data_IF_339068933860
#
_entry.id   IF_339068933860
#
_cell.length_a   1.000
_cell.length_b   1.000
_cell.length_c   1.000
_cell.angle_alpha   90.00
_cell.angle_beta   90.00
_cell.angle_gamma   90.00
#
_symmetry.space_group_name_H-M   'P 1'
#
loop_
_entity.id
_entity.type
_entity.pdbx_description
1 polymer ?
#
# COMPACT_ATOMS: atom_id res chain seq x y z
N UNK A 1 -22.71 11.14 22.65
CA UNK A 1 -21.83 10.27 23.00
C UNK A 1 -20.83 10.87 22.09
N UNK A 2 -19.19 11.77 23.29
CA UNK A 2 -18.49 12.59 21.83
C UNK A 2 -17.48 11.58 21.73
N UNK A 3 -17.53 11.30 20.12
CA UNK A 3 -16.27 10.78 19.52
C UNK A 3 -15.27 11.58 20.00
N UNK A 4 -14.24 11.65 21.21
CA UNK A 4 -13.22 11.45 21.50
C UNK A 4 -12.36 11.07 20.61
N UNK A 5 -12.17 11.13 19.73
CA UNK A 5 -10.76 10.39 18.72
C UNK A 5 -10.20 9.39 19.25
N UNK A 6 -9.82 8.42 19.12
CA UNK A 6 -9.26 7.14 19.53
C UNK A 6 -7.89 7.73 18.59
N UNK A 7 -7.13 9.10 18.37
CA UNK A 7 -6.48 9.29 17.50
C UNK A 7 -5.13 10.31 19.06
N UNK A 8 -5.48 10.10 20.12
CA UNK A 8 -4.95 11.26 21.06
C UNK A 8 -3.52 10.58 21.69
N UNK A 9 -2.91 9.11 20.68
CA UNK A 9 -1.84 8.47 20.78
C UNK A 9 -1.01 7.23 19.93
N UNK A 10 -1.40 8.30 18.34
CA UNK A 10 -0.68 7.66 17.34
C UNK A 10 0.54 8.21 16.65
N UNK A 11 1.39 7.63 16.85
CA UNK A 11 2.86 7.69 16.81
C UNK A 11 3.01 8.17 15.09
N UNK A 12 1.84 9.14 14.57
CA UNK A 12 2.30 9.22 12.91
C UNK A 12 1.93 10.51 12.79
N UNK A 13 2.77 11.26 11.71
CA UNK A 13 2.57 12.80 11.07
C UNK A 13 1.88 12.63 10.30
N UNK A 14 0.55 12.99 10.23
CA UNK A 14 -0.31 13.47 8.69
C UNK A 14 0.45 14.44 8.15
N UNK A 15 0.53 14.09 6.39
CA UNK A 15 1.19 15.12 5.29
C UNK A 15 -0.44 14.94 4.69
N UNK A 16 -0.47 16.48 4.56
CA UNK A 16 -1.75 16.92 3.68
C UNK A 16 -1.10 17.87 2.22
N UNK A 17 -1.46 16.18 0.97
CA UNK A 17 -0.75 16.82 -0.34
C UNK A 17 -2.64 17.97 -0.75
N UNK A 18 -3.36 17.78 -0.83
CA UNK A 18 -3.95 18.70 -1.04
C UNK A 18 -5.25 18.29 0.01
N UNK A 19 -6.87 19.25 -0.67
CA UNK A 19 -7.96 18.59 0.20
C UNK A 19 -8.76 17.60 0.10
N UNK A 20 -8.10 16.35 -0.64
CA UNK A 20 -8.51 15.22 -0.80
C UNK A 20 -7.54 13.74 -0.64
N UNK A 21 -6.24 14.74 -0.41
CA UNK A 21 -5.13 13.43 -0.10
C UNK A 21 -4.75 13.23 0.70
N UNK A 22 -4.27 12.93 1.51
CA UNK A 22 -3.41 12.80 2.80
C UNK A 22 -2.46 11.54 3.17
N UNK A 23 -1.68 11.52 3.61
CA UNK A 23 -0.83 10.26 3.72
C UNK A 23 -0.12 10.52 5.27
N UNK A 24 0.49 9.48 6.04
CA UNK A 24 0.54 9.37 7.07
C UNK A 24 1.95 8.54 7.55
N UNK A 25 2.66 9.00 8.39
CA UNK A 25 4.07 8.27 8.42
C UNK A 25 4.51 8.27 10.09
N UNK A 26 5.53 7.27 10.38
CA UNK A 26 5.24 7.26 11.97
C UNK A 26 6.41 8.39 12.20
N UNK A 27 5.46 9.29 13.47
CA UNK A 27 6.35 10.36 13.78
C UNK A 27 7.30 9.98 14.64
N UNK A 28 8.01 8.59 15.26
CA UNK A 28 9.68 8.20 15.66
C UNK A 28 9.69 7.01 14.26
N UNK A 29 11.20 7.81 13.90
CA UNK A 29 12.12 6.63 13.64
C UNK A 29 12.10 5.91 14.53
N UNK A 30 11.44 4.70 14.76
CA UNK A 30 12.05 2.95 15.29
C UNK A 30 13.36 3.08 14.83
N UNK A 31 14.13 2.96 15.06
CA UNK A 31 15.70 2.11 14.90
C UNK A 31 15.25 1.46 13.57
N UNK A 32 15.29 1.75 12.41
CA UNK A 32 15.14 0.89 11.77
C UNK A 32 16.27 0.53 10.63
N UNK A 33 16.78 -0.66 10.81
CA UNK A 33 18.28 -0.89 10.31
C UNK A 33 18.20 -0.35 8.69
N UNK A 34 19.21 -0.06 8.27
CA UNK A 34 19.85 0.76 6.93
C UNK A 34 19.32 -0.73 6.05
N UNK A 35 19.09 -0.62 4.40
CA UNK A 35 19.43 -1.28 3.51
C UNK A 35 20.53 -2.33 4.05
N UNK A 36 22.22 -1.42 3.61
CA UNK A 36 23.20 -1.95 4.15
C UNK A 36 23.25 -3.12 5.34
N UNK A 37 22.43 -2.57 6.32
CA UNK A 37 22.55 -3.13 7.90
C UNK A 37 22.09 -4.84 7.29
N UNK A 38 20.71 -4.54 6.68
CA UNK A 38 19.83 -5.82 6.56
C UNK A 38 20.15 -6.63 5.97
N UNK A 39 20.81 -6.59 4.66
CA UNK A 39 21.89 -7.04 3.79
C UNK A 39 23.25 -7.58 4.14
N UNK A 40 23.90 -6.68 5.11
CA UNK A 40 25.24 -7.58 5.53
C UNK A 40 24.88 -8.45 6.77
N UNK A 41 23.63 -8.56 7.62
CA UNK A 41 23.07 -9.55 8.29
C UNK A 41 22.91 -10.86 7.43
N UNK A 42 21.83 -10.32 6.45
CA UNK A 42 21.43 -11.18 5.81
C UNK A 42 22.19 -12.36 4.83
N UNK A 43 23.42 -11.87 4.02
CA UNK A 43 24.02 -12.99 3.84
C UNK A 43 25.44 -13.33 4.27
N UNK A 44 25.35 -12.62 5.35
CA UNK A 44 26.47 -13.40 6.17
C UNK A 44 25.79 -14.55 7.13
N UNK A 45 24.62 -14.89 6.95
CA UNK A 45 24.26 -16.59 7.46
C UNK A 45 24.14 -17.44 6.81
N UNK A 46 24.76 -18.41 7.58
CA UNK A 46 24.73 -19.52 6.77
C UNK A 46 24.02 -20.04 5.16
N UNK A 47 22.41 -19.89 5.37
CA UNK A 47 21.89 -19.63 4.74
C UNK A 47 20.90 -18.59 3.86
N UNK A 48 21.89 -18.15 2.88
CA UNK A 48 21.81 -16.45 2.20
C UNK A 48 20.04 -16.28 2.37
N UNK A 49 19.48 -15.10 2.46
CA UNK A 49 18.28 -14.60 1.95
C UNK A 49 17.80 -12.98 1.67
N UNK A 50 17.54 -12.69 1.09
CA UNK A 50 17.40 -11.18 0.66
C UNK A 50 15.63 -10.75 0.89
N UNK A 51 15.35 -9.71 1.90
CA UNK A 51 13.62 -9.88 1.93
C UNK A 51 13.75 -8.90 0.91
N UNK A 52 12.28 -9.14 0.45
CA UNK A 52 11.49 -8.90 -0.33
C UNK A 52 11.39 -7.19 -1.04
N UNK A 53 11.11 -6.70 0.05
CA UNK A 53 11.24 -5.50 0.12
C UNK A 53 12.28 -4.59 -0.87
N UNK A 54 13.29 -4.96 -0.90
CA UNK A 54 14.26 -4.74 -1.58
C UNK A 54 14.23 -4.68 -3.49
N UNK A 55 13.23 -5.61 -3.46
CA UNK A 55 12.87 -5.69 -5.02
C UNK A 55 12.42 -4.53 -5.27
N UNK A 56 12.01 -3.29 -4.87
CA UNK A 56 10.97 -2.52 -5.43
C UNK A 56 11.35 -1.00 -5.49
N UNK A 57 12.74 -1.15 -5.96
CA UNK A 57 13.20 0.08 -6.41
C UNK A 57 12.50 0.54 -7.82
N UNK A 58 12.81 1.47 -8.42
CA UNK A 58 12.47 2.17 -9.17
C UNK A 58 11.93 1.03 -10.99
N UNK A 59 13.51 0.12 -10.58
CA UNK A 59 13.20 -0.54 -12.10
C UNK A 59 12.66 -1.91 -11.60
N UNK A 60 12.54 -2.18 -10.24
CA UNK A 60 11.94 -3.35 -9.67
C UNK A 60 10.37 -3.34 -10.11
N UNK A 61 10.22 -2.15 -9.68
CA UNK A 61 8.75 -1.70 -9.43
C UNK A 61 8.01 -1.73 -11.03
N UNK A 62 8.90 -1.09 -12.02
CA UNK A 62 8.73 -1.38 -13.41
C UNK A 62 8.45 -2.71 -14.25
N UNK A 63 9.27 -3.55 -13.74
CA UNK A 63 9.02 -4.96 -14.51
C UNK A 63 8.16 -5.98 -13.19
N UNK A 64 7.77 -5.57 -11.96
CA UNK A 64 6.40 -6.07 -11.36
C UNK A 64 5.20 -5.27 -12.06
N UNK A 65 5.00 -4.39 -12.60
CA UNK A 65 4.03 -4.03 -13.51
C UNK A 65 4.02 -4.99 -14.45
N UNK A 66 5.16 -4.78 -15.08
CA UNK A 66 5.07 -5.69 -16.83
C UNK A 66 4.77 -7.14 -15.83
N UNK A 67 5.25 -8.06 -15.09
CA UNK A 67 4.61 -9.14 -14.42
C UNK A 67 3.07 -9.16 -14.29
N UNK A 68 2.76 -8.43 -13.71
CA UNK A 68 1.30 -8.11 -13.24
C UNK A 68 0.42 -8.06 -15.24
N UNK A 69 1.07 -8.27 -16.34
CA UNK A 69 0.31 -8.10 -17.59
C UNK A 69 0.60 -9.19 -18.08
N UNK A 70 1.80 -9.81 -17.59
CA UNK A 70 1.63 -11.74 -18.21
C UNK A 70 0.35 -12.78 -17.82
N UNK A 71 0.05 -13.23 -18.84
CA UNK A 71 -0.93 -14.45 -19.04
C UNK A 71 -1.05 -15.34 -17.43
N UNK A 72 0.14 -15.49 -16.92
CA UNK A 72 0.56 -16.76 -16.18
C UNK A 72 0.18 -15.98 -14.64
N UNK A 73 0.44 -14.63 -14.64
CA UNK A 73 0.13 -14.23 -13.49
C UNK A 73 -1.15 -13.73 -13.69
N UNK A 74 -1.89 -14.14 -13.34
CA UNK A 74 -3.22 -13.65 -13.29
C UNK A 74 -3.99 -12.92 -11.99
N UNK A 75 -3.15 -12.82 -10.61
CA UNK A 75 -3.19 -12.17 -9.52
C UNK A 75 -4.17 -10.87 -9.57
N UNK A 76 -3.41 -10.02 -10.35
CA UNK A 76 -3.81 -8.86 -10.70
C UNK A 76 -4.97 -8.47 -11.42
N UNK A 77 -5.30 -9.42 -12.41
CA UNK A 77 -6.45 -9.40 -13.00
C UNK A 77 -7.83 -10.07 -12.78
N UNK A 78 -7.59 -10.78 -11.88
CA UNK A 78 -8.84 -11.50 -10.77
C UNK A 78 -9.31 -10.33 -10.13
N UNK A 79 -8.14 -9.93 -8.96
CA UNK A 79 -8.45 -8.88 -8.07
C UNK A 79 -9.14 -7.42 -8.97
N UNK A 80 -8.83 -7.10 -10.08
CA UNK A 80 -9.41 -6.07 -10.68
C UNK A 80 -10.73 -6.56 -11.15
N UNK A 81 -11.17 -7.73 -11.50
CA UNK A 81 -12.33 -8.35 -11.87
C UNK A 81 -13.60 -8.60 -10.59
N UNK A 82 -13.05 -8.91 -9.50
CA UNK A 82 -13.81 -8.76 -8.06
C UNK A 82 -14.44 -7.38 -8.05
N UNK A 83 -13.23 -6.38 -8.02
CA UNK A 83 -13.34 -4.88 -7.39
C UNK A 83 -14.56 -4.59 -8.58
N UNK A 84 -14.34 -5.02 -9.76
CA UNK A 84 -14.92 -4.25 -10.83
C UNK A 84 -16.35 -4.92 -10.57
N UNK A 85 -16.92 -6.45 -9.94
CA UNK A 85 -18.34 -6.93 -9.55
C UNK A 85 -18.72 -6.32 -7.98
N UNK A 86 -17.64 -6.01 -7.66
CA UNK A 86 -18.14 -5.53 -5.96
C UNK A 86 -18.75 -3.90 -6.53
N UNK A 87 -18.16 -3.31 -7.25
CA UNK A 87 -18.37 -1.71 -7.73
C UNK A 87 -19.88 -1.46 -7.35
N UNK A 88 -21.38 -2.01 -7.96
CA UNK A 88 -22.02 -1.49 -8.24
C UNK A 88 -22.70 -1.98 -6.96
N UNK A 89 -22.45 -2.52 -5.79
CA UNK A 89 -22.62 -3.25 -4.35
C UNK A 89 -21.96 -1.94 -3.57
N UNK A 90 -20.94 -1.59 -3.39
CA UNK A 90 -19.72 -0.71 -2.53
C UNK A 90 -20.71 0.51 -2.59
N UNK A 91 -21.36 1.41 -3.33
CA UNK A 91 -22.46 2.01 -3.13
C UNK A 91 -23.18 2.68 -2.06
N UNK A 92 -23.77 1.32 -2.30
CA UNK A 92 -24.75 1.00 -0.83
C UNK A 92 -24.08 0.74 0.58
N UNK A 93 -22.87 1.17 0.92
CA UNK A 93 -22.12 0.89 1.96
C UNK A 93 -21.32 2.02 2.47
N UNK A 94 -21.38 3.16 0.78
CA UNK A 94 -20.41 4.28 1.34
C UNK A 94 -21.35 5.19 1.14
N UNK A 95 -21.16 5.95 2.49
CA UNK A 95 -21.75 7.35 2.75
C UNK A 95 -20.93 8.53 2.00
N UNK A 96 -21.58 9.89 1.79
CA UNK A 96 -21.04 10.94 1.14
C UNK A 96 -20.08 11.27 1.37
N UNK A 97 -19.32 11.04 3.20
CA UNK A 97 -18.20 11.02 3.86
C UNK A 97 -17.52 9.98 4.45
N UNK A 98 -17.23 8.98 3.18
CA UNK A 98 -16.03 7.97 3.46
C UNK A 98 -14.17 8.01 3.14
N UNK A 99 -13.88 7.53 3.94
CA UNK A 99 -11.86 7.70 3.79
C UNK A 99 -11.68 6.02 3.23
N UNK A 100 -11.16 6.66 2.04
CA UNK A 100 -10.07 5.19 1.88
C UNK A 100 -8.99 5.20 2.17
N UNK A 101 -8.23 3.82 2.73
CA UNK A 101 -6.74 4.17 3.33
C UNK A 101 -6.13 2.66 2.39
N UNK A 102 -5.46 2.93 1.74
CA UNK A 102 -4.72 1.83 1.06
C UNK A 102 -3.40 1.50 1.71
N UNK A 103 -2.85 0.28 1.95
CA UNK A 103 -2.11 -0.09 2.62
C UNK A 103 -1.27 -1.25 1.44
N UNK A 104 0.15 -0.19 1.16
CA UNK A 104 1.14 -0.64 0.11
C UNK A 104 0.79 -0.55 -1.53
N UNK A 105 1.22 0.60 -1.60
CA UNK A 105 0.26 0.80 -3.06
C UNK A 105 1.36 0.30 -3.91
N UNK A 106 0.52 -0.91 -4.58
CA UNK A 106 1.62 -2.04 -5.80
C UNK A 106 1.06 -1.58 -7.01
N UNK A 107 0.00 -0.86 -7.75
CA UNK A 107 -0.43 -0.23 -8.73
C UNK A 107 -1.24 0.62 -8.97
N UNK A 108 -1.00 1.56 -9.49
CA UNK A 108 -2.04 2.76 -9.58
C UNK A 108 -3.48 2.48 -10.32
N UNK A 109 -3.12 1.40 -10.86
CA UNK A 109 -4.16 1.56 -11.24
C UNK A 109 -5.75 0.89 -10.78
N UNK A 110 -5.88 0.32 -9.35
CA UNK A 110 -6.21 -0.26 -8.26
C UNK A 110 -7.36 1.02 -7.62
N UNK A 111 -6.44 1.93 -7.53
CA UNK A 111 -7.04 3.35 -6.92
C UNK A 111 -8.50 3.68 -7.88
N UNK A 112 -8.09 3.96 -9.28
CA UNK A 112 -8.88 4.74 -10.52
C UNK A 112 -10.22 3.74 -9.89
N UNK A 113 -10.51 2.82 -9.83
CA UNK A 113 -12.15 1.98 -9.88
C UNK A 113 -12.64 2.14 -8.33
N UNK A 114 -11.79 2.56 -7.21
CA UNK A 114 -12.65 3.36 -6.30
C UNK A 114 -12.75 4.63 -5.90
N UNK A 115 -12.37 5.34 -7.24
CA UNK A 115 -12.59 6.55 -7.36
C UNK A 115 -14.05 7.05 -8.39
N UNK A 116 -14.02 6.14 -9.47
CA UNK A 116 -14.98 6.16 -10.44
C UNK A 116 -16.17 5.69 -9.75
N UNK A 117 -16.63 5.18 -8.75
CA UNK A 117 -18.05 5.03 -7.66
C UNK A 117 -18.53 6.58 -6.53
#
# INVERSE_FOLDING_TARGET
MSLKSIQNEREYTKFVVDDRLCYYEPSKNKSQKTFVDELSLSLNQKQKSIHPKFFYDKNGSDLFESICKLPEYYLTRTEISILRKLDSKLSAYMNEEFRLVELEVVLHTKLEYFFLC
#
